data_IF_241765043354
#
_entry.id   IF_241765043354
#
_cell.length_a   1.000
_cell.length_b   1.000
_cell.length_c   1.000
_cell.angle_alpha   90.00
_cell.angle_beta   90.00
_cell.angle_gamma   90.00
#
_symmetry.space_group_name_H-M   'P 1'
#
loop_
_entity.id
_entity.type
_entity.pdbx_description
1 polymer ?
#
# COMPACT_ATOMS: atom_id res chain seq x y z
N UNK A 1 8.00 -39.78 -31.52
CA UNK A 1 8.99 -38.65 -30.46
C UNK A 1 8.24 -37.91 -30.12
N UNK A 2 7.18 -37.49 -29.10
CA UNK A 2 6.78 -35.69 -28.93
C UNK A 2 7.18 -35.23 -28.22
N UNK A 3 7.48 -34.14 -29.13
CA UNK A 3 8.26 -32.85 -28.50
C UNK A 3 7.04 -32.36 -27.38
N UNK A 4 7.50 -32.34 -26.00
CA UNK A 4 6.94 -31.67 -25.39
C UNK A 4 7.05 -30.32 -25.18
N UNK A 5 5.60 -29.80 -25.85
CA UNK A 5 6.07 -27.90 -25.88
C UNK A 5 5.48 -27.68 -24.56
N UNK A 6 7.33 -27.19 -24.21
CA UNK A 6 6.88 -26.75 -22.75
C UNK A 6 6.02 -25.27 -22.98
N UNK A 7 4.62 -25.79 -22.29
CA UNK A 7 3.91 -24.28 -22.87
C UNK A 7 3.91 -23.03 -21.68
N UNK A 8 4.41 -21.95 -22.27
CA UNK A 8 4.75 -20.79 -21.39
C UNK A 8 3.90 -20.27 -20.76
N UNK A 9 3.99 -20.14 -19.54
CA UNK A 9 3.19 -20.12 -17.92
C UNK A 9 2.25 -19.15 -18.44
N UNK A 10 1.36 -19.70 -18.27
CA UNK A 10 -0.32 -18.58 -17.78
C UNK A 10 -0.43 -17.57 -17.03
N UNK A 11 -0.90 -16.35 -17.57
CA UNK A 11 -1.27 -15.08 -16.60
C UNK A 11 -1.45 -15.55 -15.47
N UNK A 12 -2.63 -16.54 -15.14
CA UNK A 12 -3.37 -17.12 -13.98
C UNK A 12 -2.45 -18.05 -12.83
N UNK A 13 -1.17 -18.38 -13.68
CA UNK A 13 -0.21 -18.77 -12.48
C UNK A 13 1.17 -17.60 -12.03
N UNK A 14 1.31 -16.76 -13.05
CA UNK A 14 1.94 -15.50 -12.19
C UNK A 14 1.10 -14.76 -11.31
N UNK A 15 -0.62 -14.98 -11.22
CA UNK A 15 -1.62 -14.41 -10.04
C UNK A 15 -1.08 -14.98 -9.09
N UNK A 16 -1.55 -16.58 -9.05
CA UNK A 16 -1.01 -17.57 -8.17
C UNK A 16 -0.20 -17.68 -7.08
N UNK A 17 1.40 -17.43 -8.12
CA UNK A 17 2.40 -17.28 -7.84
C UNK A 17 2.41 -15.85 -6.66
N UNK A 18 2.15 -14.99 -7.27
CA UNK A 18 2.66 -13.88 -6.44
C UNK A 18 1.46 -14.23 -5.28
N UNK A 19 0.29 -14.44 -5.06
CA UNK A 19 -0.52 -14.37 -3.87
C UNK A 19 -0.04 -15.17 -2.77
N UNK A 20 0.38 -16.14 -3.50
CA UNK A 20 1.75 -17.28 -2.11
C UNK A 20 2.83 -16.46 -2.02
N UNK A 21 3.52 -15.73 -2.86
CA UNK A 21 4.62 -14.94 -2.35
C UNK A 21 4.23 -13.89 -1.47
N UNK A 22 2.91 -13.42 -1.83
CA UNK A 22 2.91 -12.11 -0.55
C UNK A 22 2.51 -12.54 0.48
N UNK A 23 1.72 -13.67 0.77
CA UNK A 23 1.77 -14.54 2.16
C UNK A 23 3.05 -14.96 2.50
N UNK A 24 3.90 -15.54 1.85
CA UNK A 24 5.48 -15.34 2.51
C UNK A 24 6.01 -14.49 2.97
N UNK A 25 6.00 -13.26 2.27
CA UNK A 25 6.53 -11.71 2.51
C UNK A 25 5.56 -11.17 3.94
N UNK A 26 4.41 -11.42 4.14
CA UNK A 26 3.97 -11.17 5.11
C UNK A 26 4.09 -11.81 6.18
N UNK A 27 4.72 -12.96 5.94
CA UNK A 27 5.12 -13.61 7.29
C UNK A 27 6.45 -13.56 7.54
N UNK A 28 7.14 -13.74 6.53
CA UNK A 28 9.11 -13.64 6.91
C UNK A 28 9.88 -12.50 6.35
N UNK A 29 8.96 -11.83 5.86
CA UNK A 29 9.55 -10.59 4.86
C UNK A 29 10.21 -11.11 3.79
N UNK A 30 11.08 -9.40 3.08
CA UNK A 30 11.44 -10.48 1.58
C UNK A 30 12.91 -10.77 1.76
N UNK A 31 13.22 -11.62 3.17
CA UNK A 31 14.28 -12.49 3.26
C UNK A 31 13.44 -14.06 3.05
N UNK A 32 12.41 -14.24 3.53
CA UNK A 32 11.74 -15.62 3.49
C UNK A 32 11.28 -15.65 1.87
N UNK A 33 11.51 -15.10 0.61
CA UNK A 33 11.01 -15.39 -0.19
C UNK A 33 12.04 -16.06 -1.07
N UNK A 34 11.63 -17.42 -0.73
CA UNK A 34 11.98 -18.81 -1.74
C UNK A 34 11.43 -19.71 -3.04
N UNK A 35 12.16 -19.48 -3.93
CA UNK A 35 11.24 -20.33 -4.71
C UNK A 35 10.52 -21.31 -4.72
N UNK A 36 11.39 -22.27 -3.58
CA UNK A 36 10.59 -23.67 -3.11
C UNK A 36 9.48 -23.73 -2.38
N UNK A 37 9.42 -22.61 -1.70
CA UNK A 37 8.37 -22.10 -0.41
C UNK A 37 7.39 -21.81 -0.99
N UNK A 38 7.35 -20.37 -2.16
CA UNK A 38 6.71 -20.26 -3.16
C UNK A 38 5.79 -21.30 -4.17
N UNK A 39 6.50 -22.03 -4.80
CA UNK A 39 6.03 -23.24 -5.58
C UNK A 39 4.70 -24.09 -4.57
N UNK A 40 5.44 -24.22 -3.46
CA UNK A 40 4.19 -25.12 -2.68
C UNK A 40 3.20 -24.20 -2.50
N UNK A 41 3.24 -22.95 -2.22
CA UNK A 41 1.75 -22.90 -1.45
C UNK A 41 1.26 -22.27 -2.79
N UNK A 42 1.93 -22.33 -3.56
CA UNK A 42 1.21 -21.46 -5.29
C UNK A 42 0.40 -22.79 -5.98
N UNK A 43 0.54 -23.94 -5.15
CA UNK A 43 0.68 -25.40 -5.96
C UNK A 43 1.17 -25.72 -7.46
N UNK A 44 2.29 -24.63 -7.85
CA UNK A 44 2.81 -25.49 -8.72
C UNK A 44 4.51 -25.76 -8.53
N UNK A 45 4.69 -26.04 -9.69
CA UNK A 45 6.72 -26.38 -9.78
C UNK A 45 7.99 -25.65 -9.54
N UNK A 46 9.01 -25.80 -9.05
CA UNK A 46 9.47 -24.57 -8.60
C UNK A 46 10.28 -23.98 -10.15
N UNK A 47 10.18 -24.80 -11.35
CA UNK A 47 10.82 -24.31 -12.89
C UNK A 47 9.60 -23.25 -13.57
N UNK A 48 8.56 -23.71 -13.17
CA UNK A 48 7.16 -22.92 -13.42
C UNK A 48 8.04 -21.08 -12.67
N UNK A 49 7.56 -21.54 -11.63
CA UNK A 49 8.02 -20.43 -10.54
C UNK A 49 9.37 -19.40 -10.94
N UNK A 50 10.48 -20.83 -11.07
CA UNK A 50 11.88 -20.00 -11.83
C UNK A 50 11.46 -19.04 -13.13
N UNK A 51 10.89 -20.03 -14.06
CA UNK A 51 10.31 -19.53 -15.45
C UNK A 51 9.72 -17.52 -15.13
N UNK A 52 9.05 -18.04 -14.33
CA UNK A 52 8.15 -16.41 -14.32
C UNK A 52 9.04 -15.18 -13.05
N UNK A 53 9.86 -15.80 -12.61
CA UNK A 53 10.50 -15.02 -11.86
C UNK A 53 12.69 -15.56 -11.57
N UNK A 54 13.02 -15.65 -12.32
CA UNK A 54 14.13 -16.10 -12.52
C UNK A 54 15.00 -15.66 -11.30
N UNK A 55 15.02 -14.38 -10.53
CA UNK A 55 15.57 -14.03 -9.48
C UNK A 55 14.65 -13.72 -8.20
N UNK A 56 15.42 -14.11 -7.21
CA UNK A 56 14.57 -14.03 -5.85
C UNK A 56 13.89 -12.47 -5.99
N UNK A 57 14.25 -11.27 -5.96
CA UNK A 57 14.13 -10.05 -6.06
C UNK A 57 13.29 -10.00 -7.42
N UNK A 58 12.70 -10.61 -7.95
CA UNK A 58 11.86 -10.50 -9.14
C UNK A 58 10.65 -11.09 -8.35
N UNK A 59 10.31 -11.62 -7.49
CA UNK A 59 9.34 -12.16 -7.22
C UNK A 59 8.90 -10.74 -5.49
N UNK A 60 10.07 -10.36 -5.33
CA UNK A 60 9.97 -9.49 -4.31
C UNK A 60 9.28 -8.03 -5.05
N UNK A 61 9.82 -7.25 -6.22
CA UNK A 61 9.47 -6.59 -7.07
C UNK A 61 7.66 -6.77 -7.25
N UNK A 62 7.49 -8.17 -7.89
CA UNK A 62 6.14 -8.48 -8.49
C UNK A 62 5.31 -8.40 -6.93
N UNK A 63 5.31 -8.61 -6.29
CA UNK A 63 4.55 -8.37 -4.58
C UNK A 63 4.46 -7.26 -4.54
N UNK A 64 5.62 -6.31 -4.24
CA UNK A 64 5.19 -4.75 -4.15
C UNK A 64 4.15 -3.92 -5.11
N UNK A 65 4.61 -4.47 -5.95
CA UNK A 65 3.60 -3.59 -7.66
C UNK A 65 1.97 -4.55 -6.97
N UNK A 66 1.91 -5.85 -6.66
CA UNK A 66 0.64 -6.10 -6.61
C UNK A 66 0.04 -5.33 -5.41
N UNK A 67 0.65 -5.38 -4.31
CA UNK A 67 0.46 -4.20 -3.16
C UNK A 67 0.19 -2.91 -3.37
N UNK A 68 1.11 -2.46 -4.15
CA UNK A 68 0.60 -1.17 -4.51
C UNK A 68 -0.95 -0.97 -5.43
N UNK A 69 -0.94 -1.58 -6.37
CA UNK A 69 -2.20 -1.48 -7.06
C UNK A 69 -3.43 -1.91 -5.98
N UNK A 70 -3.43 -3.00 -4.82
CA UNK A 70 -4.20 -3.15 -4.05
C UNK A 70 -4.43 -2.15 -3.27
N UNK A 71 -3.12 -1.08 -2.83
CA UNK A 71 -3.47 -0.33 -2.38
C UNK A 71 -4.78 0.95 -2.92
N UNK A 72 -3.97 1.51 -4.32
CA UNK A 72 -4.17 1.96 -4.88
C UNK A 72 -6.14 2.04 -5.53
N UNK A 73 -6.24 0.52 -5.33
CA UNK A 73 -7.60 0.02 -5.86
C UNK A 73 -8.89 0.48 -4.35
N UNK A 74 -8.03 -0.01 -3.11
CA UNK A 74 -8.66 0.07 -1.65
C UNK A 74 -9.16 2.01 -1.90
N UNK A 75 -8.40 2.76 -1.65
CA UNK A 75 -7.84 3.94 -1.72
C UNK A 75 -9.80 4.47 -2.33
N UNK A 76 -9.58 3.90 -4.35
CA UNK A 76 -10.68 4.42 -4.45
C UNK A 76 -12.00 3.73 -4.70
N UNK A 77 -12.30 2.44 -3.90
CA UNK A 77 -13.12 1.62 -3.19
C UNK A 77 -13.60 2.54 -2.10
N UNK A 78 -12.62 3.24 -1.52
CA UNK A 78 -13.09 3.96 0.00
C UNK A 78 -13.72 5.20 -0.53
N UNK A 79 -13.02 5.88 -1.24
CA UNK A 79 -13.57 6.80 -1.68
C UNK A 79 -15.46 7.21 -2.74
N UNK A 80 -15.61 5.74 -2.85
CA UNK A 80 -16.94 6.15 -3.41
C UNK A 80 -18.02 6.48 -2.54
N UNK A 81 -18.81 7.12 -2.66
CA UNK A 81 -19.71 7.90 -1.82
C UNK A 81 -19.63 8.95 -1.12
N UNK A 82 -17.90 9.28 -1.32
CA UNK A 82 -17.75 10.24 -0.27
C UNK A 82 -18.46 11.88 -1.14
N UNK A 83 -19.14 12.77 0.05
CA UNK A 83 -19.64 13.85 -1.19
C UNK A 83 -18.94 14.85 -0.91
N UNK A 84 -18.12 15.10 -0.98
CA UNK A 84 -16.61 16.47 -1.42
C UNK A 84 -15.16 16.07 -1.18
N UNK A 85 -14.45 16.77 -1.54
CA UNK A 85 -13.01 16.35 -1.49
C UNK A 85 -12.27 16.28 -0.07
N UNK A 86 -12.99 16.74 0.86
CA UNK A 86 -12.79 16.77 2.70
C UNK A 86 -13.26 15.62 3.12
N UNK A 87 -14.13 15.23 2.71
CA UNK A 87 -14.47 13.68 2.93
C UNK A 87 -14.11 12.61 2.80
N UNK A 88 -13.53 12.76 1.27
CA UNK A 88 -12.75 12.00 0.30
C UNK A 88 -11.43 11.70 1.30
N UNK A 89 -11.06 13.22 1.28
CA UNK A 89 -9.77 12.59 1.95
C UNK A 89 -9.95 12.00 3.80
N UNK A 90 -11.16 12.23 4.33
CA UNK A 90 -11.26 11.44 5.46
C UNK A 90 -11.43 10.13 5.44
N UNK A 91 -12.27 9.51 3.93
CA UNK A 91 -12.24 7.73 3.36
C UNK A 91 -10.30 7.14 3.68
N UNK A 92 -9.51 8.29 3.26
CA UNK A 92 -7.80 7.66 3.47
C UNK A 92 -7.85 6.63 4.76
N UNK A 93 -8.54 7.73 5.83
CA UNK A 93 -7.96 6.92 7.20
C UNK A 93 -9.11 5.87 7.60
N UNK A 94 -10.49 5.78 6.80
CA UNK A 94 -11.34 5.12 7.03
C UNK A 94 -10.53 3.72 6.24
N UNK A 95 -9.98 3.93 5.06
CA UNK A 95 -8.85 2.73 4.14
C UNK A 95 -7.86 2.09 5.22
N UNK A 96 -7.08 3.14 5.87
CA UNK A 96 -5.88 2.77 6.97
C UNK A 96 -6.63 1.71 8.21
N UNK A 97 -7.70 2.18 8.61
CA UNK A 97 -8.72 1.50 9.65
C UNK A 97 -8.81 0.06 9.36
N UNK A 98 -9.06 -0.24 8.15
CA UNK A 98 -9.64 -1.42 7.80
C UNK A 98 -8.18 -2.25 7.11
N UNK A 99 -7.35 -1.73 6.68
CA UNK A 99 -6.18 -1.96 6.39
C UNK A 99 -5.37 -2.65 8.22
N UNK A 100 -5.64 -2.03 9.13
CA UNK A 100 -5.34 -2.49 10.17
C UNK A 100 -5.99 -3.26 10.68
N UNK A 101 -7.30 -3.84 10.61
CA UNK A 101 -8.26 -4.94 11.00
C UNK A 101 -7.77 -6.02 10.39
N UNK A 102 -7.05 -6.14 9.58
CA UNK A 102 -6.03 -6.91 9.13
C UNK A 102 -5.50 -7.66 10.25
N UNK A 103 -5.56 -9.01 10.50
CA UNK A 103 -4.26 -9.43 12.06
C UNK A 103 -3.16 -9.71 11.46
N UNK A 104 -3.28 -10.14 9.92
CA UNK A 104 -1.88 -9.98 9.21
C UNK A 104 -1.25 -9.06 8.94
N UNK A 105 -1.99 -7.96 9.32
CA UNK A 105 -0.92 -6.64 9.10
C UNK A 105 0.44 -6.30 9.93
N UNK A 106 1.35 -6.02 9.15
CA UNK A 106 3.02 -6.52 9.86
C UNK A 106 4.07 -4.28 9.56
N UNK A 107 2.86 -4.24 8.86
CA UNK A 107 3.41 -2.65 8.54
C UNK A 107 3.11 -2.26 6.97
N UNK A 108 4.05 -1.46 6.55
CA UNK A 108 3.65 -0.57 5.25
C UNK A 108 5.05 -1.85 4.91
N UNK A 109 4.74 -2.06 3.50
CA UNK A 109 5.03 -3.78 2.91
C UNK A 109 6.25 -2.27 2.14
N UNK A 110 6.04 -1.62 1.89
CA UNK A 110 7.52 -0.74 1.01
C UNK A 110 8.41 0.29 2.05
N UNK A 111 8.07 0.63 2.67
CA UNK A 111 9.03 0.74 4.45
C UNK A 111 9.86 -0.56 4.78
N UNK A 112 9.13 -1.13 5.10
CA UNK A 112 10.02 -2.74 5.39
C UNK A 112 10.77 -3.24 4.46
N UNK A 113 10.12 -3.20 2.93
CA UNK A 113 11.29 -4.07 2.16
C UNK A 113 12.48 -2.67 1.22
N UNK A 114 12.44 -1.45 1.71
CA UNK A 114 13.29 -0.11 1.65
C UNK A 114 14.57 -0.76 2.93
N UNK A 115 13.44 -1.07 4.16
CA UNK A 115 14.70 -0.87 5.12
C UNK A 115 15.46 -2.28 5.17
N UNK A 116 14.71 -3.13 4.73
CA UNK A 116 15.74 -4.43 4.40
C UNK A 116 16.69 -4.51 3.13
N UNK A 117 16.10 -3.90 2.39
CA UNK A 117 16.60 -4.41 0.37
C UNK A 117 17.09 -2.58 -0.25
N UNK A 118 16.58 -1.57 0.28
CA UNK A 118 16.38 -0.84 -0.63
C UNK A 118 18.19 -0.06 -0.75
N UNK A 119 19.11 -0.47 0.18
CA UNK A 119 19.92 -0.15 -0.13
C UNK A 119 20.68 -0.76 -1.29
N UNK A 120 20.86 -2.22 -1.23
CA UNK A 120 21.37 -3.00 -2.30
C UNK A 120 20.24 -3.06 -3.86
N UNK A 121 19.70 -3.03 -3.55
CA UNK A 121 18.49 -3.22 -4.71
C UNK A 121 17.29 -2.03 -4.90
N UNK A 122 18.12 -1.62 -6.29
CA UNK A 122 17.45 -0.16 -6.48
C UNK A 122 16.08 -0.02 -7.62
N UNK A 123 15.55 -1.81 -7.57
CA UNK A 123 14.27 -1.62 -7.66
C UNK A 123 13.47 -1.54 -7.02
N UNK A 124 13.95 -1.92 -5.55
CA UNK A 124 12.82 -1.72 -4.48
C UNK A 124 12.91 -0.21 -4.10
N UNK A 125 14.24 0.12 -3.71
CA UNK A 125 14.01 1.15 -3.59
C UNK A 125 13.19 2.45 -4.58
N UNK A 126 13.16 2.35 -5.44
CA UNK A 126 12.36 2.69 -6.55
C UNK A 126 10.81 2.65 -6.35
N UNK A 127 10.00 1.86 -6.31
CA UNK A 127 9.44 1.38 -6.10
C UNK A 127 8.25 1.60 -4.39
N UNK A 128 9.42 1.60 -3.28
CA UNK A 128 9.03 2.30 -2.05
C UNK A 128 9.36 3.91 -2.25
N UNK A 129 10.27 4.57 -3.09
CA UNK A 129 9.54 5.97 -3.53
C UNK A 129 8.39 6.58 -4.20
N UNK A 130 8.23 5.72 -5.34
CA UNK A 130 6.67 5.98 -6.33
C UNK A 130 6.04 5.44 -5.13
N UNK A 131 5.92 4.79 -4.26
CA UNK A 131 4.45 4.34 -3.55
C UNK A 131 4.23 5.68 -2.68
N UNK A 132 5.26 6.03 -1.77
CA UNK A 132 4.89 7.13 -1.02
C UNK A 132 4.71 8.79 -1.73
N UNK A 133 5.24 9.06 -2.93
CA UNK A 133 4.85 9.79 -3.19
C UNK A 133 3.51 9.97 -4.11
N UNK A 134 3.05 8.66 -4.23
CA UNK A 134 1.53 8.21 -4.72
C UNK A 134 0.42 8.73 -3.98
N UNK A 135 0.67 8.71 -2.91
CA UNK A 135 0.14 8.98 -1.55
C UNK A 135 0.12 10.39 -1.16
N UNK A 136 1.57 10.94 -1.00
CA UNK A 136 1.26 12.18 -0.97
C UNK A 136 0.63 13.00 -2.22
N UNK A 137 1.19 12.73 -3.39
CA UNK A 137 0.56 13.05 -4.78
C UNK A 137 -1.36 13.12 -4.58
N UNK A 138 -1.69 11.83 -3.81
CA UNK A 138 -3.20 11.83 -4.04
C UNK A 138 -3.88 12.85 -3.26
N UNK A 139 -3.09 12.83 -1.78
CA UNK A 139 -3.55 13.83 -0.76
C UNK A 139 -3.96 15.54 -1.47
N UNK A 140 -2.64 15.69 -1.73
CA UNK A 140 -2.15 16.92 -2.17
C UNK A 140 -3.30 17.53 -3.50
N UNK A 141 -3.66 16.81 -4.31
CA UNK A 141 -4.84 16.66 -5.29
C UNK A 141 -5.73 16.62 -4.40
N UNK A 142 -6.52 16.06 -3.34
CA UNK A 142 -7.80 16.21 -2.39
C UNK A 142 -7.49 17.45 -1.94
N UNK A 143 -6.53 17.84 -0.76
CA UNK A 143 -6.39 19.11 -0.27
C UNK A 143 -6.74 20.49 -1.23
N UNK A 144 -5.92 19.97 -2.87
CA UNK A 144 -6.40 21.74 -3.50
C UNK A 144 -7.87 21.36 -4.16
N UNK A 145 -8.60 20.02 -3.98
CA UNK A 145 -9.65 20.40 -4.52
C UNK A 145 -10.48 20.64 -2.84
N UNK A 146 -10.15 20.50 -2.22
CA UNK A 146 -10.76 20.96 -0.90
C UNK A 146 -10.40 22.82 -0.39
N UNK A 147 -9.96 22.98 -1.27
CA UNK A 147 -9.31 24.45 -1.24
C UNK A 147 -8.54 24.60 -0.08
N UNK A 148 -7.66 23.42 0.62
CA UNK A 148 -6.72 23.59 1.78
C UNK A 148 -5.35 24.30 1.09
N UNK A 149 -4.66 24.61 2.14
CA UNK A 149 -3.20 25.00 2.17
C UNK A 149 -2.51 23.72 1.88
N UNK A 150 -1.19 23.66 0.85
CA UNK A 150 -0.38 22.59 0.66
C UNK A 150 -0.05 21.96 1.91
N UNK A 151 0.47 22.84 2.62
CA UNK A 151 1.59 22.40 4.29
C UNK A 151 0.07 21.61 4.79
N UNK A 152 -1.08 21.91 5.18
CA UNK A 152 -2.29 20.85 5.10
C UNK A 152 -1.95 19.59 4.85
N UNK A 153 -1.36 19.27 3.30
CA UNK A 153 -1.96 18.00 2.53
C UNK A 153 -0.90 17.07 3.05
N UNK A 154 0.74 18.07 3.21
CA UNK A 154 1.88 17.89 3.31
C UNK A 154 1.47 16.92 5.13
N UNK A 155 0.97 18.16 6.09
CA UNK A 155 0.33 17.18 7.61
C UNK A 155 -0.49 15.82 7.29
N UNK A 156 -1.49 15.81 6.27
CA UNK A 156 -2.10 14.78 6.49
C UNK A 156 -1.54 13.86 5.46
N UNK A 157 -0.13 13.36 4.65
CA UNK A 157 0.53 12.65 4.49
C UNK A 157 1.34 11.84 5.48
N UNK A 158 1.92 13.11 6.42
CA UNK A 158 2.85 12.75 7.27
C UNK A 158 2.08 12.09 8.36
N UNK A 159 0.10 12.11 8.63
CA UNK A 159 -0.38 11.61 9.61
C UNK A 159 -0.51 9.91 9.20
N UNK A 160 -1.12 9.75 7.80
CA UNK A 160 -1.10 8.60 7.11
C UNK A 160 0.35 7.70 7.20
N UNK A 161 1.51 7.80 7.49
CA UNK A 161 2.62 7.12 7.20
C UNK A 161 2.98 7.26 9.03
N UNK A 162 2.64 8.08 9.62
CA UNK A 162 2.86 7.83 11.31
C UNK A 162 1.82 6.89 11.94
N UNK A 163 0.19 6.86 11.39
CA UNK A 163 -1.22 5.83 12.07
C UNK A 163 -0.12 4.50 11.12
N UNK A 164 0.44 4.34 9.97
CA UNK A 164 0.96 3.04 9.58
C UNK A 164 2.01 2.17 10.50
N UNK A 165 2.67 3.40 10.97
CA UNK A 165 4.14 3.02 11.97
C UNK A 165 3.49 2.64 13.14
N UNK A 166 2.84 3.31 14.05
CA UNK A 166 1.86 3.16 15.02
C UNK A 166 0.95 2.02 15.23
N UNK A 167 0.62 1.98 14.45
CA UNK A 167 -0.44 0.58 13.95
C UNK A 167 0.75 -0.57 14.20
N UNK A 168 1.58 -0.83 13.27
CA UNK A 168 2.89 -2.20 12.96
C UNK A 168 3.15 -2.40 14.39
N UNK A 169 3.12 -1.25 14.98
CA UNK A 169 4.15 -1.68 16.55
C UNK A 169 3.53 -2.26 17.47
N UNK A 170 1.96 -1.51 17.68
CA UNK A 170 1.38 -1.39 18.62
C UNK A 170 0.06 -2.39 18.46
N UNK A 171 -0.05 -3.21 17.10
CA UNK A 171 -1.11 -3.86 16.83
C UNK A 171 -2.37 -3.93 17.22
N UNK A 172 -2.77 -2.20 16.65
CA UNK A 172 -4.08 -1.84 16.97
C UNK A 172 -4.69 -0.92 15.81
N UNK A 173 -6.59 -0.61 15.91
CA UNK A 173 -6.53 0.34 14.46
C UNK A 173 -6.66 1.45 15.32
N UNK A 174 -6.40 1.99 16.49
CA UNK A 174 -6.59 3.55 17.32
C UNK A 174 -5.87 4.59 16.28
N UNK A 175 -4.67 3.93 15.74
CA UNK A 175 -3.86 5.01 14.93
C UNK A 175 -4.27 5.71 13.87
N UNK A 176 -5.24 4.96 13.26
CA UNK A 176 -6.18 5.41 11.81
C UNK A 176 -7.30 6.41 12.14
N UNK A 177 -7.66 6.17 13.82
CA UNK A 177 -9.22 6.51 14.13
C UNK A 177 -8.64 8.24 14.73
N UNK A 178 -7.33 8.37 15.16
CA UNK A 178 -6.64 9.14 15.86
C UNK A 178 -5.64 10.30 14.72
N UNK A 179 -5.68 9.76 13.64
CA UNK A 179 -5.12 10.34 12.50
C UNK A 179 -6.63 11.16 11.57
N UNK A 180 -7.44 10.20 11.92
CA UNK A 180 -8.55 10.68 10.95
C UNK A 180 -9.09 12.30 11.69
N UNK A 181 -9.12 11.75 12.99
CA UNK A 181 -9.60 12.91 13.69
C UNK A 181 -8.80 13.93 13.50
N UNK A 182 -7.66 13.95 14.04
CA UNK A 182 -6.48 15.18 13.78
C UNK A 182 -6.38 15.66 12.58
N UNK A 183 -6.65 14.94 11.30
CA UNK A 183 -7.15 15.26 9.74
C UNK A 183 -8.21 16.10 9.53
N UNK A 184 -9.61 15.77 10.55
CA UNK A 184 -10.41 16.69 10.98
C UNK A 184 -10.42 17.81 11.01
N UNK A 185 -9.81 18.13 12.44
CA UNK A 185 -9.31 18.89 13.25
C UNK A 185 -8.35 20.41 12.34
N UNK A 186 -7.72 18.97 11.19
CA UNK A 186 -6.94 20.25 11.00
C UNK A 186 -8.02 20.81 9.81
N UNK A 187 -8.66 20.46 8.81
CA UNK A 187 -9.24 20.71 8.18
C UNK A 187 -10.36 21.97 8.63
N UNK A 188 -10.78 21.66 9.66
CA UNK A 188 -11.57 22.59 10.28
C UNK A 188 -10.94 23.88 10.62
N UNK A 189 -10.05 24.37 10.91
CA UNK A 189 -8.92 25.40 11.11
C UNK A 189 -8.71 26.04 9.76
N UNK A 190 -9.09 25.63 8.16
CA UNK A 190 -9.36 25.92 7.66
C UNK A 190 -10.52 25.84 6.66
N UNK A 191 -11.65 25.86 7.21
CA UNK A 191 -13.14 26.09 6.83
C UNK A 191 -13.39 27.53 6.25
N UNK A 192 -13.75 27.75 5.32
CA UNK A 192 -13.97 29.20 4.39
C UNK A 192 -15.03 29.75 6.14
N UNK A 193 -14.26 30.78 6.78
CA UNK A 193 -14.96 31.28 7.73
C UNK A 193 -16.89 31.58 8.04
N UNK A 194 -17.66 30.65 8.22
CA UNK A 194 -18.91 30.81 8.19
C UNK A 194 -19.51 32.35 9.08
N UNK A 195 -18.54 32.72 9.06
CA UNK A 195 -18.83 34.21 10.04
C UNK A 195 -18.23 35.37 9.28
N UNK A 196 -19.28 35.98 8.45
CA UNK A 196 -19.34 37.28 7.65
C UNK A 196 -20.74 37.38 7.12
N UNK A 197 -21.63 37.09 7.93
CA UNK A 197 -22.98 37.18 7.56
C UNK A 197 -23.73 38.10 8.87
N UNK A 198 -22.77 38.90 9.52
CA UNK A 198 -23.63 39.69 10.62
C UNK A 198 -23.36 41.01 10.37
N UNK A 199 -23.77 41.74 9.43
CA UNK A 199 -23.87 43.41 9.19
C UNK A 199 -24.38 43.80 7.98
#
# INVERSE_FOLDING_TARGET
MGVDVEQAPHRWDRARVVDAADRVFTAEGAVGLDHATIATLAGEDQATVRALFPERIDVVVAVLEHRHERWNDGLADAAVGAADARDEILTVFAHLESCFEDETWTGCAFINGYGELGRSESRVAALAHEHLRGIEAHLHALAGRAGLPLHVADALSLLVEGAKVEAAIHRTTRPARSARLAAATLMTAYAPNAHTDFI
#
